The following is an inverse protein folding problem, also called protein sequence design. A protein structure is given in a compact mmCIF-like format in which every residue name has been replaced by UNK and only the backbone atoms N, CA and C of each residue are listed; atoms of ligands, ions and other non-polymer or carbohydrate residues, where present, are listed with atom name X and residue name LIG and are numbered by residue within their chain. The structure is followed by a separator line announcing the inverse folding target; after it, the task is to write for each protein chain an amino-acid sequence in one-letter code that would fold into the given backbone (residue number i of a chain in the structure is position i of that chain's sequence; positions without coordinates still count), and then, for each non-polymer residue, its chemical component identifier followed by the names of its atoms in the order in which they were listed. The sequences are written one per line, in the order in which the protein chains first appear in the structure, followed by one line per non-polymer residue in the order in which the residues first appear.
data_IF_999959227259
#
_entry.id   IF_999959227259
#
_cell.length_a   1.000
_cell.length_b   1.000
_cell.length_c   1.000
_cell.angle_alpha   90.00
_cell.angle_beta   90.00
_cell.angle_gamma   90.00
#
_symmetry.space_group_name_H-M   'P 1'
#
loop_
_entity.id
_entity.type
_entity.pdbx_description
1 polymer ?
#
# COMPACT_ATOMS: atom_id res chain seq x y z
N UNK A 1 -9.23 -1.39 -21.38
CA UNK A 1 -10.06 -1.23 -20.56
C UNK A 1 -8.99 -0.13 -19.50
N UNK A 2 -9.46 1.15 -19.77
CA UNK A 2 -8.64 2.70 -19.45
C UNK A 2 -9.04 2.58 -17.67
N UNK A 3 -8.19 2.31 -16.76
CA UNK A 3 -7.95 2.85 -15.33
C UNK A 3 -7.58 4.31 -15.55
N UNK A 4 -8.54 5.04 -15.50
CA UNK A 4 -8.86 6.48 -15.11
C UNK A 4 -7.71 6.17 -13.96
N UNK A 5 -6.49 7.06 -13.61
CA UNK A 5 -5.83 7.52 -12.73
C UNK A 5 -7.03 8.25 -11.21
N UNK A 6 -6.95 6.97 -10.29
CA UNK A 6 -7.36 7.69 -9.17
C UNK A 6 -7.31 9.21 -8.84
N UNK A 7 -8.00 10.48 -9.44
CA UNK A 7 -7.59 11.55 -8.94
C UNK A 7 -8.17 11.39 -7.06
N UNK A 8 -6.91 11.38 -6.82
CA UNK A 8 -7.14 11.90 -5.26
C UNK A 8 -6.27 12.90 -5.11
N UNK A 9 -6.07 13.91 -3.97
CA UNK A 9 -5.38 14.70 -3.21
C UNK A 9 -4.25 13.84 -2.14
N UNK A 10 -3.70 14.23 -2.14
CA UNK A 10 -2.57 14.19 -0.32
C UNK A 10 -3.45 14.19 0.58
N UNK A 11 -4.23 15.65 0.86
CA UNK A 11 -4.77 15.89 1.85
C UNK A 11 -6.40 15.03 1.70
N UNK A 12 -6.81 14.60 1.08
CA UNK A 12 -7.96 13.00 1.08
C UNK A 12 -7.27 11.89 1.88
N UNK A 13 -5.89 11.34 1.62
CA UNK A 13 -5.08 10.49 1.89
C UNK A 13 -5.05 10.85 3.35
N UNK A 14 -4.25 11.87 3.65
CA UNK A 14 -4.37 11.92 5.33
C UNK A 14 -5.41 12.47 5.75
N UNK A 15 -6.76 12.48 5.52
CA UNK A 15 -7.96 12.80 5.92
C UNK A 15 -8.63 11.07 6.48
N UNK A 16 -8.17 10.21 5.32
CA UNK A 16 -8.50 8.90 5.37
C UNK A 16 -7.52 8.16 6.81
N UNK A 17 -6.28 8.13 6.41
CA UNK A 17 -5.44 7.97 7.15
C UNK A 17 -6.06 8.18 8.73
N UNK A 18 -6.16 9.22 9.20
CA UNK A 18 -6.38 9.87 10.48
C UNK A 18 -7.96 9.48 11.26
N UNK A 19 -8.91 8.60 10.32
CA UNK A 19 -9.63 7.68 10.76
C UNK A 19 -9.64 6.23 11.04
N UNK A 20 -8.19 5.80 10.15
CA UNK A 20 -8.20 4.46 10.38
C UNK A 20 -7.45 3.81 11.62
N UNK A 21 -7.54 2.72 11.90
CA UNK A 21 -6.93 2.17 13.27
C UNK A 21 -5.10 2.09 12.71
N UNK A 22 -4.04 2.56 13.02
CA UNK A 22 -2.97 2.34 12.68
C UNK A 22 -2.49 0.95 12.65
N UNK A 23 -1.94 0.09 11.61
CA UNK A 23 -1.39 -1.28 11.36
C UNK A 23 -0.26 -1.90 12.68
N UNK A 24 0.26 -0.63 13.50
CA UNK A 24 1.25 -1.40 14.59
C UNK A 24 0.52 -1.31 15.93
N UNK A 25 -0.82 -1.24 15.78
CA UNK A 25 -1.60 -1.49 16.73
C UNK A 25 -2.26 -2.64 16.20
N UNK A 26 -2.34 -3.74 15.03
CA UNK A 26 -3.33 -4.65 14.97
C UNK A 26 -2.08 -5.58 14.67
N UNK A 27 -2.98 -7.21 15.04
CA UNK A 27 -2.48 -8.20 14.53
C UNK A 27 -2.45 -8.63 13.27
N UNK A 28 -0.91 -8.99 12.53
CA UNK A 28 -0.58 -9.66 11.48
C UNK A 28 -0.58 -8.15 10.27
N UNK A 29 -0.17 -8.70 9.13
CA UNK A 29 -0.35 -7.63 7.93
C UNK A 29 -0.79 -8.32 7.04
N UNK A 30 -1.68 -7.96 6.58
CA UNK A 30 -2.46 -8.25 4.95
C UNK A 30 -2.31 -8.14 4.09
N UNK A 31 -1.28 -8.25 3.90
CA UNK A 31 -0.37 -7.95 2.08
C UNK A 31 1.31 -7.10 2.61
N UNK A 32 1.69 -7.27 1.07
CA UNK A 32 2.97 -6.89 0.97
C UNK A 32 3.18 -5.24 0.59
N UNK A 33 2.71 -4.39 0.70
CA UNK A 33 2.46 -2.96 0.78
C UNK A 33 2.25 -2.16 1.60
N UNK A 34 2.53 -1.20 1.92
CA UNK A 34 2.38 -0.17 3.63
C UNK A 34 2.85 1.06 2.73
N UNK A 35 2.18 2.17 3.36
CA UNK A 35 2.56 3.74 3.40
C UNK A 35 2.54 3.78 4.58
N UNK A 36 3.30 4.96 5.22
CA UNK A 36 3.78 6.09 5.57
C UNK A 36 2.71 7.20 5.94
N UNK A 37 1.73 7.76 6.11
CA UNK A 37 1.05 8.66 6.54
C UNK A 37 1.24 9.26 7.58
N UNK A 38 1.88 10.48 8.04
CA UNK A 38 2.60 11.34 9.15
C UNK A 38 3.43 10.20 9.54
N UNK A 39 2.70 9.86 11.22
CA UNK A 39 3.94 8.66 12.04
C UNK A 39 3.18 7.19 11.88
N UNK A 40 2.60 7.13 10.85
CA UNK A 40 1.32 5.98 11.21
C UNK A 40 1.56 5.07 9.76
N UNK A 41 1.34 3.94 9.97
CA UNK A 41 2.01 2.73 8.51
C UNK A 41 0.50 2.42 8.25
N UNK A 42 0.11 2.25 7.35
CA UNK A 42 -1.33 2.46 6.72
C UNK A 42 -0.98 0.92 5.63
N UNK A 43 -2.22 -0.27 5.02
CA UNK A 43 -2.45 -0.94 4.24
C UNK A 43 -2.23 0.09 2.90
N UNK A 44 -1.92 -0.56 1.51
CA UNK A 44 -2.06 0.58 0.61
C UNK A 44 -3.11 0.32 0.01
N UNK A 45 -3.80 -0.70 -0.06
CA UNK A 45 -5.25 -1.24 -1.02
C UNK A 45 -6.36 -0.42 0.06
N UNK A 46 -6.36 -0.91 1.53
CA UNK A 46 -6.85 -0.17 2.38
C UNK A 46 -7.40 1.19 2.67
N UNK A 47 -5.77 1.87 2.02
CA UNK A 47 -6.33 3.05 2.22
C UNK A 47 -6.80 4.21 1.42
N UNK A 48 -6.35 3.43 -0.02
CA UNK A 48 -6.64 4.16 -1.23
C UNK A 48 -7.92 3.61 -1.66
N UNK A 49 -8.72 2.62 -0.46
CA UNK A 49 -10.51 2.45 -0.78
C UNK A 49 -10.90 2.97 0.01
N UNK A 50 -10.51 3.06 0.86
CA UNK A 50 -11.37 4.35 1.73
C UNK A 50 -11.69 5.62 1.08
N UNK A 51 -10.15 6.25 0.31
CA UNK A 51 -10.07 7.42 -0.17
C UNK A 51 -11.47 7.32 -1.38
N UNK A 52 -10.82 6.52 -2.49
CA UNK A 52 -12.19 6.04 -3.53
C UNK A 52 -13.40 5.10 -3.20
N UNK A 53 -13.56 4.79 -2.50
CA UNK A 53 -14.58 3.89 -2.53
C UNK A 53 -14.35 2.42 -3.46
N UNK A 54 -13.66 2.38 -3.91
CA UNK A 54 -13.06 1.26 -5.42
C UNK A 54 -11.89 0.43 -4.60
N UNK A 55 -12.04 -0.64 -4.78
CA UNK A 55 -10.31 -2.04 -4.57
C UNK A 55 -9.77 -1.39 -5.40
N UNK A 56 -8.75 -0.87 -5.30
CA UNK A 56 -7.99 -0.76 -5.85
C UNK A 56 -6.99 -1.85 -6.54
N UNK A 57 -6.44 -1.82 -8.05
CA UNK A 57 -5.53 -2.24 -8.37
C UNK A 57 -3.48 -2.01 -7.32
N UNK A 58 -3.03 -2.87 -6.78
CA UNK A 58 -2.46 -2.21 -6.11
C UNK A 58 -0.44 -1.60 -6.63
N UNK A 59 -0.76 -2.38 -8.16
CA UNK A 59 0.20 -1.38 -8.71
C UNK A 59 0.11 0.07 -9.08
N UNK A 60 -1.23 0.27 -9.42
CA UNK A 60 -1.61 1.49 -9.57
C UNK A 60 -2.22 2.63 -8.48
N UNK A 61 -2.55 1.94 -6.97
CA UNK A 61 -2.64 2.28 -5.79
C UNK A 61 -1.51 3.51 -5.10
N UNK A 62 0.17 1.96 -5.54
CA UNK A 62 1.46 2.67 -4.95
C UNK A 62 2.05 4.03 -5.85
N UNK A 63 1.65 3.39 -7.46
CA UNK A 63 2.06 4.70 -8.11
C UNK A 63 1.57 5.87 -7.54
N UNK A 64 -0.03 6.21 -7.46
CA UNK A 64 -0.69 7.14 -7.16
C UNK A 64 0.19 7.60 -5.80
N UNK A 65 -0.28 6.78 -4.86
CA UNK A 65 0.56 7.47 -3.52
C UNK A 65 1.86 8.38 -3.63
N UNK A 66 2.88 7.67 -4.32
CA UNK A 66 4.27 7.78 -4.37
C UNK A 66 4.50 9.03 -5.12
N UNK A 67 3.45 9.46 -6.53
CA UNK A 67 3.31 10.54 -6.89
C UNK A 67 3.01 11.95 -5.85
N UNK A 68 2.10 11.47 -5.07
CA UNK A 68 1.76 12.42 -3.79
C UNK A 68 3.27 12.94 -2.52
N UNK A 69 4.19 11.91 -3.22
CA UNK A 69 5.00 11.73 -2.13
C UNK A 69 5.13 11.58 -0.50
N UNK A 70 4.14 10.33 -0.33
CA UNK A 70 4.29 9.62 0.74
C UNK A 70 5.36 8.16 0.04
N UNK A 71 6.30 7.92 1.09
CA UNK A 71 7.11 6.94 1.59
C UNK A 71 6.23 5.78 1.58
N UNK A 72 6.66 4.41 0.57
CA UNK A 72 5.96 3.42 0.41
C UNK A 72 7.29 2.33 1.43
N UNK A 73 6.47 1.20 1.91
CA UNK A 73 7.07 0.06 2.07
C UNK A 73 6.91 -1.11 1.55
N UNK A 74 7.72 -2.19 1.44
CA UNK A 74 7.49 -3.19 1.09
C UNK A 74 7.54 -4.52 2.34
N UNK A 75 6.87 -4.45 2.78
CA UNK A 75 6.75 -6.68 3.49
C UNK A 75 7.54 -7.29 2.74
N UNK A 76 8.85 -7.83 2.95
CA UNK A 76 9.38 -8.90 2.73
C UNK A 76 9.25 -10.28 3.61
N UNK A 77 8.83 -11.20 3.54
CA UNK A 77 8.86 -12.85 4.17
C UNK A 77 9.77 -12.70 4.38
N UNK A 78 10.55 -13.82 5.35
CA UNK A 78 11.79 -14.65 5.29
C UNK A 78 11.87 -15.36 4.25
N UNK A 79 11.27 -15.89 3.48
CA UNK A 79 11.29 -16.29 2.55
C UNK A 79 11.39 -15.83 1.02
N UNK A 80 11.47 -14.83 0.76
CA UNK A 80 11.41 -13.51 -0.01
C UNK A 80 12.89 -12.55 0.32
N UNK A 81 13.34 -12.44 1.88
CA UNK A 81 14.90 -12.56 2.33
C UNK A 81 15.67 -13.50 1.57
N UNK A 82 15.44 -13.87 2.42
CA UNK A 82 16.41 -15.72 1.82
C UNK A 82 16.42 -16.00 0.63
N UNK A 83 15.39 -16.34 -0.20
CA UNK A 83 15.63 -16.87 -1.89
C UNK A 83 14.88 -15.91 -2.80
N UNK A 84 14.77 -14.62 -2.46
CA UNK A 84 14.80 -13.48 -3.79
C UNK A 84 13.12 -13.64 -3.88
N UNK A 85 13.25 -12.44 -4.56
CA UNK A 85 11.60 -12.61 -5.16
C UNK A 85 12.00 -13.44 -6.25
N UNK A 86 10.21 -14.23 -6.20
CA UNK A 86 9.95 -15.22 -7.23
C UNK A 86 9.94 -14.92 -8.82
N UNK A 87 9.47 -14.01 -9.13
CA UNK A 87 9.40 -13.35 -10.06
C UNK A 87 11.09 -12.83 -10.95
N UNK A 88 12.06 -12.69 -9.77
CA UNK A 88 13.41 -12.50 -9.90
C UNK A 88 13.84 -13.55 -10.12
N UNK A 89 13.99 -14.78 -9.27
CA UNK A 89 14.42 -16.06 -8.86
C UNK A 89 13.97 -17.22 -10.49
N UNK A 90 13.08 -16.56 -10.43
CA UNK A 90 12.07 -18.15 -11.35
C UNK A 90 11.77 -18.91 -10.89
N UNK A 91 11.88 -19.14 -9.79
CA UNK A 91 11.68 -20.21 -8.28
C UNK A 91 9.46 -19.65 -7.55
N UNK A 92 8.80 -20.33 -8.48
CA UNK A 92 7.84 -19.93 -7.93
C UNK A 92 7.66 -20.74 -7.43
N UNK A 93 6.68 -20.87 -5.66
CA UNK A 93 6.35 -21.72 -4.70
C UNK A 93 5.50 -23.13 -5.47
#
# INVERSE_FOLDING_TARGET
MTTTPSTFTREQVEAAASRRIPLHHTTGLPGSWYVLVGVTLHYVRDLVQDVTGEKPDIVEARKALHALGFPLFCWASDGMVAKGHPWHTGQAD
#
